data_IF_885524562881
#
_entry.id   IF_885524562881
#
_cell.length_a   1.000
_cell.length_b   1.000
_cell.length_c   1.000
_cell.angle_alpha   90.00
_cell.angle_beta   90.00
_cell.angle_gamma   90.00
#
_symmetry.space_group_name_H-M   'P 1'
#
loop_
_entity.id
_entity.type
_entity.pdbx_description
1 polymer ?
#
# COMPACT_ATOMS: atom_id res chain seq x y z
N UNK A 1 14.14 14.86 15.93
CA UNK A 1 12.29 14.61 15.54
C UNK A 1 11.36 13.45 15.82
N UNK A 2 10.49 13.55 16.88
CA UNK A 2 9.83 12.62 17.54
C UNK A 2 8.72 11.69 15.94
N UNK A 3 9.16 10.69 15.11
CA UNK A 3 8.57 9.87 14.38
C UNK A 3 7.05 9.38 15.05
N UNK A 4 6.20 10.34 14.69
CA UNK A 4 4.55 10.22 15.36
C UNK A 4 4.29 8.74 15.10
N UNK A 5 4.02 7.98 16.63
CA UNK A 5 3.61 6.55 16.46
C UNK A 5 2.12 5.92 14.50
N UNK A 6 3.77 4.94 14.22
CA UNK A 6 2.76 4.27 12.76
C UNK A 6 1.63 3.48 13.73
N UNK A 7 0.53 3.67 14.17
CA UNK A 7 -0.52 2.38 14.21
C UNK A 7 -0.84 2.18 13.01
N UNK A 8 -0.43 1.22 12.46
CA UNK A 8 -0.66 0.77 11.21
C UNK A 8 -2.08 -0.21 10.97
N UNK A 9 -2.42 -0.71 12.35
CA UNK A 9 -3.51 -1.71 12.08
C UNK A 9 -5.11 -1.11 12.09
N UNK A 10 -5.35 -0.03 11.78
CA UNK A 10 -6.36 0.81 11.78
C UNK A 10 -6.79 0.74 10.15
N UNK A 11 -6.04 0.55 9.50
CA UNK A 11 -5.90 1.02 8.06
C UNK A 11 -6.26 0.12 6.92
N UNK A 12 -6.48 -1.21 7.41
CA UNK A 12 -6.95 -2.30 6.66
C UNK A 12 -7.83 -3.39 7.08
N UNK A 13 -7.84 -3.27 8.54
CA UNK A 13 -8.95 -4.22 9.43
C UNK A 13 -10.02 -3.98 9.20
N UNK A 14 -10.78 -2.00 9.05
CA UNK A 14 -11.85 -1.55 8.71
C UNK A 14 -12.28 -1.90 7.36
N UNK A 15 -11.61 -2.37 6.48
CA UNK A 15 -12.09 -2.59 5.30
C UNK A 15 -12.65 -3.81 4.93
N UNK A 16 -13.78 -3.36 4.26
CA UNK A 16 -14.81 -4.65 4.13
C UNK A 16 -13.87 -5.87 2.70
N UNK A 17 -14.23 -7.30 3.26
CA UNK A 17 -13.45 -8.55 2.68
C UNK A 17 -13.97 -8.14 0.87
N UNK A 18 -13.00 -8.03 -0.05
CA UNK A 18 -13.21 -7.98 -1.47
C UNK A 18 -14.10 -8.90 -1.87
N UNK A 19 -15.03 -10.27 -1.72
CA UNK A 19 -15.96 -10.55 -1.93
C UNK A 19 -17.23 -9.89 -1.67
N UNK A 20 -17.54 -8.46 -0.45
CA UNK A 20 -18.63 -7.85 -0.29
C UNK A 20 -18.45 -6.47 -0.89
N UNK A 21 -17.52 -6.27 -1.24
CA UNK A 21 -16.95 -5.09 -2.25
C UNK A 21 -17.89 -5.02 -3.39
N UNK A 22 -18.30 -4.00 -4.18
CA UNK A 22 -19.17 -3.22 -5.03
C UNK A 22 -18.25 -3.18 -6.58
N UNK A 23 -17.81 -4.48 -7.53
CA UNK A 23 -17.13 -3.88 -8.45
C UNK A 23 -17.77 -2.40 -8.99
N UNK A 24 -16.34 -1.94 -9.84
CA UNK A 24 -16.57 -0.59 -10.21
C UNK A 24 -17.74 -0.40 -11.07
N UNK A 25 -18.58 0.38 -11.11
CA UNK A 25 -20.12 0.47 -11.95
C UNK A 25 -20.10 1.98 -12.59
N UNK A 26 -21.47 1.70 -13.20
CA UNK A 26 -22.20 3.28 -14.08
C UNK A 26 -22.07 4.66 -12.91
N UNK A 27 -22.59 3.94 -11.49
CA UNK A 27 -22.42 4.91 -10.40
C UNK A 27 -21.36 5.56 -9.58
N UNK A 28 -20.62 5.11 -10.53
CA UNK A 28 -18.60 6.07 -9.92
C UNK A 28 -18.73 6.50 -11.38
N UNK A 29 -18.94 6.50 -11.97
CA UNK A 29 -18.50 7.70 -13.18
C UNK A 29 -18.21 8.33 -13.56
N UNK A 30 -19.22 9.43 -12.53
CA UNK A 30 -19.14 10.93 -12.32
C UNK A 30 -17.69 11.49 -11.65
N UNK A 31 -17.36 10.30 -10.86
CA UNK A 31 -16.02 10.89 -9.73
C UNK A 31 -14.98 10.13 -10.53
N UNK A 32 -15.31 9.37 -11.51
CA UNK A 32 -14.01 8.71 -12.41
C UNK A 32 -13.18 9.74 -13.18
N UNK A 33 -14.15 10.80 -13.80
CA UNK A 33 -14.53 11.63 -15.15
C UNK A 33 -13.78 12.93 -13.91
N UNK A 34 -14.23 13.26 -13.06
CA UNK A 34 -13.48 14.45 -12.26
C UNK A 34 -12.57 14.45 -12.05
N UNK A 35 -11.82 13.01 -11.29
CA UNK A 35 -10.39 12.59 -10.80
C UNK A 35 -9.89 12.53 -11.62
N UNK A 36 -10.01 12.04 -13.12
CA UNK A 36 -9.12 11.85 -14.54
C UNK A 36 -8.70 13.57 -14.59
N UNK A 37 -9.85 14.79 -14.60
CA UNK A 37 -9.38 16.05 -14.50
C UNK A 37 -8.70 16.29 -14.11
N UNK A 38 -8.34 16.01 -12.46
CA UNK A 38 -7.78 17.15 -12.09
C UNK A 38 -6.26 16.24 -12.06
N UNK A 39 -5.92 14.97 -12.56
CA UNK A 39 -4.73 14.35 -12.48
C UNK A 39 -4.53 15.14 -13.88
N UNK A 40 -4.93 15.12 -15.43
CA UNK A 40 -4.71 16.12 -16.20
C UNK A 40 -4.25 17.11 -15.71
N UNK A 41 -5.00 17.57 -15.31
CA UNK A 41 -4.63 19.23 -14.52
C UNK A 41 -3.44 19.21 -14.02
N UNK A 42 -2.87 18.75 -13.22
CA UNK A 42 -1.68 18.37 -12.56
C UNK A 42 -0.65 17.39 -12.92
N UNK A 43 -0.38 17.30 -14.15
CA UNK A 43 0.31 16.10 -14.88
C UNK A 43 0.35 14.75 -14.30
N UNK A 44 -0.57 14.37 -13.20
CA UNK A 44 -0.46 12.88 -12.58
C UNK A 44 -0.66 11.79 -13.12
N UNK A 45 -1.40 11.73 -14.61
CA UNK A 45 -1.80 10.45 -15.44
C UNK A 45 -0.61 9.22 -14.82
N UNK A 46 0.47 9.65 -14.86
CA UNK A 46 1.64 8.62 -15.19
C UNK A 46 2.30 8.81 -14.14
N UNK A 47 1.71 9.04 -12.76
CA UNK A 47 2.37 8.99 -11.13
C UNK A 47 1.42 8.27 -10.23
N UNK A 48 0.14 8.29 -10.49
CA UNK A 48 -0.52 7.86 -9.30
C UNK A 48 -2.03 6.70 -10.63
N UNK A 49 -2.47 5.74 -9.72
CA UNK A 49 -3.62 5.83 -9.77
C UNK A 49 -4.37 5.23 -9.01
N UNK A 50 -5.71 4.53 -9.05
CA UNK A 50 -6.72 3.99 -8.06
C UNK A 50 -7.11 2.84 -8.07
N UNK A 51 -7.25 2.19 -7.24
CA UNK A 51 -6.97 0.38 -6.00
C UNK A 51 -8.84 1.02 -5.01
N UNK A 52 -9.51 -0.26 -5.42
CA UNK A 52 -10.65 -0.20 -4.80
C UNK A 52 -10.13 -0.29 -3.39
N UNK A 53 -10.77 -0.35 -2.28
CA UNK A 53 -10.51 -0.53 -1.33
C UNK A 53 -11.24 -1.84 -0.26
N UNK A 54 -10.65 -2.52 -0.23
CA UNK A 54 -10.99 -3.85 0.53
C UNK A 54 -9.59 -4.61 1.13
N UNK A 55 -10.12 -5.73 1.96
CA UNK A 55 -8.97 -6.41 2.35
C UNK A 55 -9.38 -8.17 1.47
N UNK A 56 -8.55 -8.86 1.91
CA UNK A 56 -8.73 -10.25 1.76
C UNK A 56 -8.25 -11.48 2.87
N UNK A 57 -7.76 -10.86 4.04
CA UNK A 57 -7.59 -11.22 5.05
C UNK A 57 -7.06 -10.19 6.22
N UNK A 58 -7.22 -10.65 7.36
CA UNK A 58 -6.99 -9.89 8.63
C UNK A 58 -5.36 -9.26 9.04
N UNK A 59 -5.39 -8.06 9.08
CA UNK A 59 -4.03 -7.66 8.97
C UNK A 59 -3.80 -7.58 10.74
N UNK A 60 -2.57 -7.55 11.43
CA UNK A 60 -2.66 -7.61 12.82
C UNK A 60 -2.03 -6.27 13.25
N UNK A 61 -2.32 -5.56 14.55
CA UNK A 61 -2.50 -4.35 15.14
C UNK A 61 -0.56 -3.37 14.96
N UNK A 62 -0.09 -4.59 14.59
CA UNK A 62 1.36 -4.07 14.66
C UNK A 62 2.25 -4.86 13.09
N UNK A 63 0.97 -4.58 12.23
CA UNK A 63 1.55 -5.37 10.73
C UNK A 63 1.42 -4.65 9.68
N UNK A 64 1.98 -4.12 8.73
CA UNK A 64 1.22 -3.75 7.76
C UNK A 64 2.09 -4.70 6.38
N UNK A 65 1.60 -4.76 5.35
CA UNK A 65 1.62 -5.21 3.39
C UNK A 65 3.00 -4.56 3.65
N UNK A 66 4.09 -5.74 2.80
CA UNK A 66 5.03 -5.88 2.52
C UNK A 66 5.32 -6.29 1.44
N UNK A 67 5.72 -5.75 -0.01
CA UNK A 67 5.65 -5.79 -1.08
C UNK A 67 6.73 -6.13 -1.69
N UNK A 68 7.04 -7.37 -2.15
CA UNK A 68 8.79 -7.77 -2.29
C UNK A 68 8.64 -8.21 -4.30
N UNK A 69 9.65 -7.63 -4.43
CA UNK A 69 9.68 -7.78 -6.27
C UNK A 69 11.54 -8.83 -6.68
N UNK A 70 10.92 -10.54 -6.95
CA UNK A 70 11.76 -10.98 -7.74
C UNK A 70 11.47 -10.99 -9.28
N UNK A 71 12.37 -10.22 -9.65
CA UNK A 71 12.71 -9.57 -10.96
C UNK A 71 12.62 -11.09 -12.10
N UNK A 72 14.00 -11.87 -11.27
CA UNK A 72 14.06 -12.87 -12.24
C UNK A 72 13.29 -14.09 -12.71
N UNK A 73 11.92 -14.29 -11.39
CA UNK A 73 11.11 -15.03 -11.97
C UNK A 73 9.84 -14.53 -12.00
N UNK A 74 9.88 -13.26 -12.00
CA UNK A 74 8.60 -12.38 -12.48
C UNK A 74 7.77 -12.24 -11.61
N UNK A 75 8.11 -12.17 -10.11
CA UNK A 75 6.70 -12.77 -8.84
C UNK A 75 7.05 -11.51 -8.39
N UNK A 76 6.06 -11.39 -8.22
CA UNK A 76 5.68 -10.05 -6.85
C UNK A 76 4.74 -10.86 -6.22
N UNK A 77 5.43 -10.58 -4.64
CA UNK A 77 4.45 -11.05 -3.64
C UNK A 77 4.22 -9.87 -2.48
N UNK A 78 3.21 -10.06 -1.95
CA UNK A 78 2.65 -9.20 -0.60
C UNK A 78 2.50 -10.17 0.44
N UNK A 79 3.08 -9.78 1.24
CA UNK A 79 3.05 -10.29 3.09
C UNK A 79 2.81 -9.26 3.93
N UNK A 80 2.09 -9.50 5.13
CA UNK A 80 2.04 -8.89 6.35
C UNK A 80 3.45 -8.95 6.78
N UNK A 81 3.86 -7.81 7.18
CA UNK A 81 5.29 -7.60 8.69
C UNK A 81 4.91 -6.96 9.37
N UNK A 82 5.85 -7.09 10.85
CA UNK A 82 5.54 -6.54 12.01
C UNK A 82 6.31 -5.09 11.32
N UNK A 83 5.74 -3.91 12.01
CA UNK A 83 5.94 -3.16 11.91
C UNK A 83 7.27 -2.55 12.48
N UNK A 84 7.44 -3.23 13.74
CA UNK A 84 9.08 -3.45 14.55
C UNK A 84 10.11 -3.62 13.21
N UNK A 85 10.11 -4.62 13.01
CA UNK A 85 11.03 -5.06 11.77
C UNK A 85 11.21 -4.14 10.74
N UNK A 86 10.40 -3.10 10.15
CA UNK A 86 10.81 -2.46 9.63
C UNK A 86 11.45 -1.07 9.96
N UNK A 87 11.51 -0.55 11.01
CA UNK A 87 12.39 0.80 11.66
C UNK A 87 13.12 1.02 10.66
N UNK A 88 13.91 0.28 10.53
CA UNK A 88 15.50 0.62 10.37
C UNK A 88 15.46 -0.14 9.07
N UNK A 89 14.89 -0.33 8.20
CA UNK A 89 15.40 -0.98 6.85
C UNK A 89 14.47 0.98 5.83
N UNK A 90 15.17 0.77 5.20
CA UNK A 90 14.96 1.78 3.85
C UNK A 90 13.29 1.15 3.67
N UNK A 91 12.37 2.02 2.94
CA UNK A 91 11.24 1.49 2.33
C UNK A 91 10.57 2.19 1.49
N UNK A 92 10.16 1.68 0.76
CA UNK A 92 8.99 2.69 -0.30
C UNK A 92 7.73 2.73 -0.01
N UNK A 93 6.82 4.05 0.38
CA UNK A 93 5.45 4.00 0.15
C UNK A 93 4.84 3.76 -1.16
N UNK A 94 4.38 2.90 -1.32
CA UNK A 94 3.44 2.77 -2.45
C UNK A 94 2.27 2.55 -2.48
N UNK A 95 1.71 2.45 -1.70
CA UNK A 95 0.07 2.43 -1.33
C UNK A 95 -0.07 3.25 -0.81
N UNK A 96 -1.60 4.38 -0.46
CA UNK A 96 -1.72 5.02 0.66
C UNK A 96 -3.68 5.05 0.72
N UNK A 97 -3.91 5.19 1.63
CA UNK A 97 -5.27 5.33 1.85
C UNK A 97 -5.85 7.00 2.33
N UNK A 98 -6.88 7.60 1.54
CA UNK A 98 -6.95 8.91 2.23
C UNK A 98 -8.39 9.22 2.66
N UNK A 99 -8.22 8.86 4.05
CA UNK A 99 -9.56 9.21 4.58
C UNK A 99 -10.06 10.75 4.58
N UNK A 100 -10.70 11.02 5.16
CA UNK A 100 -11.90 12.04 5.33
C UNK A 100 -11.39 12.75 6.98
N UNK A 101 -10.83 12.38 7.67
CA UNK A 101 -10.44 12.98 8.81
C UNK A 101 -9.22 13.28 8.82
N UNK A 102 -8.22 14.75 8.94
CA UNK A 102 -7.30 15.07 8.99
C UNK A 102 -7.53 16.71 8.72
N UNK A 103 -6.71 17.46 9.42
CA UNK A 103 -6.76 19.21 9.03
C UNK A 103 -5.76 19.07 8.01
N UNK A 104 -5.06 18.16 7.24
CA UNK A 104 -4.20 18.37 6.05
C UNK A 104 -4.04 16.46 5.29
N UNK A 105 -3.71 17.03 3.88
CA UNK A 105 -3.23 15.39 3.42
C UNK A 105 -2.55 14.19 4.24
N UNK A 106 -1.18 14.99 5.08
CA UNK A 106 -0.43 14.26 5.51
C UNK A 106 -1.49 14.01 7.07
N UNK A 107 -2.23 14.80 7.71
CA UNK A 107 -3.53 13.87 8.63
C UNK A 107 -4.05 13.14 8.60
N UNK A 108 -4.74 13.10 6.77
CA UNK A 108 -5.87 12.21 6.74
C UNK A 108 -5.03 10.79 5.46
N UNK A 109 -3.63 11.26 5.47
CA UNK A 109 -3.01 10.02 4.16
C UNK A 109 -2.86 8.86 5.50
N UNK A 110 -2.73 7.72 4.79
CA UNK A 110 -2.20 6.23 5.85
C UNK A 110 -1.78 5.65 4.86
N UNK A 111 -0.67 5.12 4.80
CA UNK A 111 0.23 4.08 4.22
C UNK A 111 0.00 2.48 4.42
N UNK A 112 -0.83 2.03 3.33
CA UNK A 112 -0.80 0.46 3.45
C UNK A 112 -0.22 -0.16 3.13
N UNK A 113 1.00 -0.37 2.57
CA UNK A 113 1.65 -0.61 1.01
C UNK A 113 3.09 -0.26 1.54
N UNK A 114 4.06 -0.92 1.79
CA UNK A 114 4.90 -0.78 1.54
C UNK A 114 5.82 -1.34 0.75
N UNK A 115 7.40 -0.81 -0.38
CA UNK A 115 8.56 -2.39 -1.09
C UNK A 115 9.54 -1.83 -0.19
N UNK A 116 9.81 -3.16 -0.02
CA UNK A 116 11.33 -3.92 0.54
C UNK A 116 11.86 -3.22 -0.85
N UNK A 117 12.97 -2.66 -0.31
CA UNK A 117 14.30 -1.82 -0.95
C UNK A 117 15.36 -2.96 -0.97
N UNK A 118 15.57 -3.96 -0.61
CA UNK A 118 16.71 -4.77 -0.44
C UNK A 118 16.22 -5.87 -1.60
N UNK A 119 14.84 -5.49 -1.96
CA UNK A 119 14.22 -6.59 -3.35
C UNK A 119 13.79 -6.18 -4.17
N UNK A 120 13.58 -4.71 -4.20
CA UNK A 120 13.17 -3.60 -4.64
C UNK A 120 13.51 -1.99 -4.79
N UNK A 121 12.81 -0.94 -5.46
CA UNK A 121 13.69 -0.34 -6.21
C UNK A 121 15.14 0.67 -5.43
N UNK A 122 16.34 0.14 -6.31
CA UNK A 122 17.31 1.31 -6.12
C UNK A 122 18.07 0.53 -5.84
N UNK A 123 18.82 -0.67 -5.30
CA UNK A 123 19.76 -1.30 -4.90
C UNK A 123 19.05 -3.07 -6.04
N UNK A 124 20.53 -3.50 -6.43
CA UNK A 124 20.34 -4.36 -7.54
C UNK A 124 19.44 -5.42 -6.41
N UNK A 125 18.77 -6.25 -7.62
CA UNK A 125 17.47 -7.49 -7.35
C UNK A 125 18.60 -8.16 -6.78
N UNK A 126 18.53 -8.87 -5.61
CA UNK A 126 18.95 -10.51 -5.00
C UNK A 126 17.57 -11.09 -4.94
N UNK A 127 17.53 -12.18 -4.87
CA UNK A 127 16.49 -13.52 -4.84
C UNK A 127 16.22 -13.18 -3.57
N UNK A 128 14.82 -13.50 -3.64
CA UNK A 128 13.89 -13.51 -2.06
C UNK A 128 14.48 -15.11 -1.35
N UNK A 129 16.01 -14.44 -0.89
CA UNK A 129 15.72 -15.15 0.42
C UNK A 129 15.24 -15.48 1.92
N UNK A 130 14.38 -15.35 2.00
CA UNK A 130 12.94 -15.68 2.77
C UNK A 130 11.94 -17.15 1.97
N UNK A 131 12.37 -17.28 0.96
CA UNK A 131 11.26 -18.32 0.23
C UNK A 131 12.20 -19.54 0.98
N UNK A 132 13.01 -19.69 1.79
CA UNK A 132 13.45 -20.53 2.43
C UNK A 132 12.53 -21.50 3.67
N UNK A 133 11.79 -22.24 3.72
CA UNK A 133 10.73 -22.89 4.49
C UNK A 133 11.79 -23.11 5.96
N UNK A 134 11.12 -22.31 6.87
CA UNK A 134 11.32 -22.45 8.44
C UNK A 134 11.18 -24.15 8.37
N UNK A 135 11.89 -24.88 9.01
CA UNK A 135 11.67 -25.56 8.98
C UNK A 135 11.61 -26.00 10.63
#
# INVERSE_FOLDING_TARGET
MKKDQMSSSVLYADLPDINAVSPLGPQDQPFLDELRQLMIKYQMTNRFGLSLMHNHFEIGEDEILVESCDVENRVLTIRPRRTDALRDLPYMETNWRLDSEGASLRGSQRCIMLCDPVYGHNAGHVPDDWAKPVN
#
